data_IF_172138508818
#
_entry.id   IF_172138508818
#
_cell.length_a   1.000
_cell.length_b   1.000
_cell.length_c   1.000
_cell.angle_alpha   90.00
_cell.angle_beta   90.00
_cell.angle_gamma   90.00
#
_symmetry.space_group_name_H-M   'P 1'
#
loop_
_entity.id
_entity.type
_entity.pdbx_description
1 polymer ?
#
# COMPACT_ATOMS: atom_id res chain seq x y z
N UNK A 1 -7.56 23.97 12.20
CA UNK A 1 -7.20 22.90 11.26
C UNK A 1 -7.89 21.87 11.28
N UNK A 2 -7.90 20.91 9.55
CA UNK A 2 -8.78 19.84 9.27
C UNK A 2 -8.75 18.79 10.62
N UNK A 3 -9.99 18.19 10.32
CA UNK A 3 -9.80 16.80 10.95
C UNK A 3 -8.91 15.89 10.13
N UNK A 4 -8.40 15.06 10.56
CA UNK A 4 -7.49 13.56 9.68
C UNK A 4 -8.65 13.60 8.61
N UNK A 5 -10.05 12.70 9.11
CA UNK A 5 -10.66 11.87 8.36
C UNK A 5 -11.45 12.95 7.33
N UNK A 6 -11.73 14.01 7.56
CA UNK A 6 -11.92 15.27 6.45
C UNK A 6 -11.14 15.69 5.33
N UNK A 7 -9.54 15.81 6.15
CA UNK A 7 -8.71 15.49 5.16
C UNK A 7 -8.76 14.56 4.12
N UNK A 8 -8.48 13.82 4.16
CA UNK A 8 -8.32 12.13 3.74
C UNK A 8 -9.75 12.23 2.47
N UNK A 9 -10.42 12.48 3.28
CA UNK A 9 -11.81 12.53 2.25
C UNK A 9 -12.08 13.31 1.05
N UNK A 10 -11.76 14.54 1.28
CA UNK A 10 -11.80 15.83 0.12
C UNK A 10 -10.28 15.55 -0.51
N UNK A 11 -8.93 15.42 -0.12
CA UNK A 11 -7.71 15.05 -0.81
C UNK A 11 -7.39 14.36 -1.84
N UNK A 12 -7.97 13.05 -1.00
CA UNK A 12 -8.11 11.58 -2.09
C UNK A 12 -8.98 10.74 -2.30
N UNK A 13 -9.97 10.82 -1.42
CA UNK A 13 -11.16 9.21 -1.19
C UNK A 13 -12.26 10.10 -2.76
N UNK A 14 -12.20 11.65 -2.53
CA UNK A 14 -13.27 12.55 -2.95
C UNK A 14 -13.15 12.43 -5.06
N UNK A 15 -11.75 13.16 -4.97
CA UNK A 15 -11.27 13.60 -6.44
C UNK A 15 -10.66 11.89 -7.00
N UNK A 16 -10.21 10.73 -6.39
CA UNK A 16 -10.32 9.59 -6.83
C UNK A 16 -11.33 8.36 -7.01
N UNK A 17 -12.35 9.25 -6.38
CA UNK A 17 -13.85 8.34 -6.68
C UNK A 17 -13.99 6.89 -5.87
N UNK A 18 -13.24 7.19 -4.59
CA UNK A 18 -12.99 5.65 -3.56
C UNK A 18 -14.32 5.97 -2.66
N UNK A 19 -15.11 5.63 -3.31
CA UNK A 19 -16.70 5.43 -2.74
C UNK A 19 -16.81 4.36 -1.44
N UNK A 20 -16.03 3.47 -1.64
CA UNK A 20 -16.00 2.55 -0.52
C UNK A 20 -14.53 2.44 0.05
N UNK A 21 -13.96 3.39 0.87
CA UNK A 21 -13.29 3.70 1.19
C UNK A 21 -13.35 4.89 2.53
N UNK A 22 -13.25 4.55 3.75
CA UNK A 22 -13.74 4.96 4.87
C UNK A 22 -12.83 4.62 6.01
N UNK A 23 -12.02 6.10 6.93
CA UNK A 23 -11.67 5.80 8.03
C UNK A 23 -12.91 5.12 8.97
N UNK A 24 -13.83 5.83 8.80
CA UNK A 24 -15.15 4.88 9.89
C UNK A 24 -15.78 4.77 8.98
N UNK A 25 -16.16 3.76 9.14
CA UNK A 25 -17.20 2.35 7.94
C UNK A 25 -19.08 3.42 8.51
N UNK A 26 -19.35 3.96 7.86
CA UNK A 26 -20.88 3.95 8.18
C UNK A 26 -21.71 3.38 8.97
N UNK A 27 -23.02 3.58 9.67
CA UNK A 27 -23.57 2.04 9.82
C UNK A 27 -24.04 1.76 8.75
N UNK A 28 -24.47 2.22 7.44
CA UNK A 28 -25.59 1.51 6.90
C UNK A 28 -24.78 0.82 5.99
N UNK A 29 -23.25 0.67 5.89
CA UNK A 29 -21.82 -0.01 5.10
C UNK A 29 -21.57 -1.05 6.18
N UNK A 30 -22.38 -1.60 7.59
CA UNK A 30 -21.54 -2.00 8.34
C UNK A 30 -21.40 -3.67 8.47
N UNK A 31 -22.33 -3.96 7.32
CA UNK A 31 -22.73 -4.87 7.03
C UNK A 31 -21.69 -5.83 6.10
N UNK A 32 -21.12 -4.42 4.97
CA UNK A 32 -20.15 -5.31 4.20
C UNK A 32 -18.90 -5.25 4.45
N UNK A 33 -18.87 -4.68 6.06
CA UNK A 33 -17.36 -4.45 7.01
C UNK A 33 -17.00 -5.96 7.03
N UNK A 34 -15.75 -6.92 6.24
CA UNK A 34 -15.77 -8.16 6.36
C UNK A 34 -14.93 -8.14 8.44
N UNK A 35 -15.09 -9.38 8.22
CA UNK A 35 -14.54 -9.89 9.87
C UNK A 35 -13.34 -10.34 9.36
N UNK A 36 -12.41 -9.86 10.31
CA UNK A 36 -10.46 -10.80 10.16
C UNK A 36 -10.95 -11.60 10.62
N UNK A 37 -9.86 -12.40 10.79
CA UNK A 37 -9.82 -13.57 11.70
C UNK A 37 -8.30 -13.75 11.93
N UNK A 38 -7.63 -13.64 13.28
CA UNK A 38 -6.78 -14.07 14.16
C UNK A 38 -6.02 -15.49 14.24
N UNK A 39 -4.79 -15.48 14.75
CA UNK A 39 -4.41 -16.40 14.76
C UNK A 39 -4.98 -17.88 15.13
N UNK A 40 -5.88 -17.69 16.36
CA UNK A 40 -6.81 -18.38 17.14
C UNK A 40 -8.14 -18.41 15.92
N UNK A 41 -8.30 -18.22 14.87
CA UNK A 41 -9.46 -18.27 13.55
C UNK A 41 -10.52 -17.54 14.79
N UNK A 42 -10.48 -16.51 15.30
CA UNK A 42 -11.40 -15.71 16.03
C UNK A 42 -11.90 -14.60 15.33
N UNK A 43 -12.96 -14.51 14.95
CA UNK A 43 -13.06 -13.22 14.10
C UNK A 43 -12.67 -11.60 14.67
N UNK A 44 -12.24 -10.62 14.54
CA UNK A 44 -11.60 -9.39 15.02
C UNK A 44 -12.26 -8.17 14.05
N UNK A 45 -12.02 -7.14 14.35
CA UNK A 45 -12.12 -6.18 13.77
C UNK A 45 -10.63 -5.24 14.03
N UNK A 46 -10.68 -4.26 13.31
CA UNK A 46 -9.18 -3.43 13.68
C UNK A 46 -9.20 -2.67 14.73
N UNK A 47 -8.56 -2.96 15.92
CA UNK A 47 -8.45 -2.27 17.03
C UNK A 47 -8.23 -0.66 16.90
N UNK A 48 -9.40 0.03 17.76
CA UNK A 48 -8.34 1.91 18.23
C UNK A 48 -7.60 1.84 18.64
N UNK A 49 -6.74 2.63 18.66
CA UNK A 49 -4.97 2.95 19.17
C UNK A 49 -4.62 4.21 18.39
N UNK A 50 -3.36 4.47 19.44
CA UNK A 50 -2.80 5.85 19.31
C UNK A 50 -2.54 5.73 17.55
N UNK A 51 -3.03 6.90 17.36
CA UNK A 51 -2.76 7.29 15.82
C UNK A 51 -3.31 6.33 14.81
N UNK A 52 -4.36 5.60 15.23
CA UNK A 52 -4.95 3.97 14.20
C UNK A 52 -5.13 4.87 12.90
N UNK A 53 -6.56 6.06 12.72
CA UNK A 53 -6.76 6.44 12.11
C UNK A 53 -5.59 6.92 10.62
N UNK A 54 -4.26 7.85 11.22
CA UNK A 54 -3.50 7.77 10.21
C UNK A 54 -2.47 6.76 9.82
N UNK A 55 -2.04 5.65 10.74
CA UNK A 55 -1.34 4.75 10.53
C UNK A 55 -1.39 3.59 9.96
N UNK A 56 -3.23 3.01 10.04
CA UNK A 56 -3.96 1.95 9.62
C UNK A 56 -5.31 1.58 9.41
N UNK A 57 -5.83 3.00 9.55
CA UNK A 57 -7.36 3.14 9.80
C UNK A 57 -8.21 3.23 8.97
N UNK A 58 -7.26 2.72 7.65
CA UNK A 58 -8.01 2.86 6.43
C UNK A 58 -8.60 1.10 6.26
N UNK A 59 -10.66 1.43 5.64
CA UNK A 59 -11.45 0.19 5.62
C UNK A 59 -11.45 0.48 3.91
N UNK A 60 -11.05 -0.27 3.18
CA UNK A 60 -11.29 0.19 1.40
C UNK A 60 -11.77 -1.40 0.88
N UNK A 61 -11.77 -1.19 -0.49
CA UNK A 61 -12.35 -2.70 -0.96
C UNK A 61 -11.10 -2.58 -2.27
N UNK A 62 -11.13 -3.93 -2.77
CA UNK A 62 -9.94 -4.03 -3.65
C UNK A 62 -10.60 -3.46 -5.22
N UNK A 63 -11.33 -2.82 -5.38
CA UNK A 63 -11.84 -2.52 -6.51
C UNK A 63 -11.26 -0.85 -6.76
N UNK A 64 -11.36 -0.24 -5.03
CA UNK A 64 -11.01 1.36 -4.60
C UNK A 64 -9.32 1.41 -4.44
N UNK A 65 -8.92 0.49 -4.19
CA UNK A 65 -7.86 0.69 -4.19
C UNK A 65 -6.97 0.10 -5.46
N UNK A 66 -7.66 -0.82 -5.72
CA UNK A 66 -7.03 -0.71 -7.95
C UNK A 66 -7.08 0.63 -8.67
N UNK A 67 -7.87 1.66 -8.21
CA UNK A 67 -8.26 2.90 -8.61
C UNK A 67 -7.36 3.54 -8.12
N UNK A 68 -6.63 3.62 -7.26
CA UNK A 68 -5.83 4.02 -6.38
C UNK A 68 -4.41 3.89 -7.06
N UNK A 69 -4.68 2.43 -7.42
CA UNK A 69 -3.00 1.98 -7.74
C UNK A 69 -2.87 2.29 -9.03
N UNK A 70 -4.46 2.47 -9.80
CA UNK A 70 -3.80 3.09 -10.99
C UNK A 70 -3.64 4.58 -11.28
N UNK A 71 -4.03 5.77 -10.13
CA UNK A 71 -3.64 6.66 -10.29
C UNK A 71 -2.15 6.93 -9.88
N UNK A 72 -1.35 5.98 -9.12
CA UNK A 72 0.06 5.73 -8.84
C UNK A 72 0.89 5.43 -10.40
N UNK A 73 -0.18 4.61 -11.24
CA UNK A 73 0.66 4.06 -12.39
C UNK A 73 0.89 5.72 -13.40
N UNK A 74 0.18 6.72 -13.27
CA UNK A 74 -0.79 7.56 -14.00
C UNK A 74 -1.62 7.33 -14.86
N UNK A 75 -2.30 6.06 -15.24
CA UNK A 75 -3.37 6.12 -15.30
C UNK A 75 -4.46 6.53 -15.72
N UNK A 76 -5.04 7.26 -13.76
CA UNK A 76 -5.66 7.57 -14.06
C UNK A 76 -5.84 9.30 -14.17
N UNK A 77 -6.85 9.96 -14.56
CA UNK A 77 -6.97 11.48 -14.85
C UNK A 77 -7.31 12.02 -13.33
N UNK A 78 -5.56 12.98 -13.12
CA UNK A 78 -6.09 13.80 -11.78
C UNK A 78 -5.36 14.86 -12.13
N UNK A 79 -5.92 15.70 -11.08
CA UNK A 79 -5.77 17.44 -11.21
C UNK A 79 -3.82 16.89 -11.26
N UNK A 80 -3.29 18.42 -11.29
CA UNK A 80 -1.95 18.60 -11.60
C UNK A 80 -1.42 18.03 -9.50
N UNK A 81 -1.94 18.70 -9.13
CA UNK A 81 -1.76 19.11 -7.39
C UNK A 81 -1.91 17.35 -7.16
N UNK A 82 -2.86 16.37 -7.48
CA UNK A 82 -2.78 15.31 -6.71
C UNK A 82 -1.84 14.29 -7.41
N UNK A 83 -1.85 14.42 -8.65
CA UNK A 83 -0.49 13.73 -9.60
C UNK A 83 0.81 14.01 -9.24
N UNK A 84 1.47 15.24 -8.37
CA UNK A 84 2.56 15.53 -8.28
C UNK A 84 2.90 14.95 -7.13
N UNK A 85 1.62 15.12 -5.79
CA UNK A 85 1.59 14.29 -4.49
C UNK A 85 1.71 13.03 -4.76
N UNK A 86 0.95 12.45 -5.52
CA UNK A 86 1.73 10.76 -5.74
C UNK A 86 3.24 10.17 -6.51
N UNK A 87 3.61 10.99 -7.18
CA UNK A 87 4.67 11.19 -7.53
C UNK A 87 5.35 11.40 -6.49
N UNK A 88 5.01 11.99 -5.79
CA UNK A 88 6.31 12.47 -4.65
C UNK A 88 6.15 11.07 -3.55
N UNK A 89 5.27 10.50 -3.72
CA UNK A 89 5.74 9.61 -2.57
C UNK A 89 6.45 8.42 -3.19
N UNK A 90 6.67 8.25 -4.74
CA UNK A 90 7.64 7.47 -5.26
C UNK A 90 8.79 8.10 -5.50
N UNK A 91 9.35 9.19 -4.42
CA UNK A 91 10.92 9.79 -4.61
C UNK A 91 11.53 8.76 -3.66
N UNK A 92 13.02 8.02 -4.04
CA UNK A 92 13.91 7.39 -3.60
C UNK A 92 14.29 8.19 -2.68
N UNK A 93 14.61 7.41 -1.44
CA UNK A 93 15.16 7.94 -0.18
C UNK A 93 16.49 7.36 0.05
N UNK A 94 16.32 5.78 0.11
CA UNK A 94 17.30 4.96 0.12
C UNK A 94 17.47 3.80 -0.29
N UNK A 95 18.81 2.84 -0.08
CA UNK A 95 18.58 1.35 -0.75
C UNK A 95 18.81 0.82 0.54
N UNK A 96 18.32 -0.76 0.23
CA UNK A 96 18.87 -2.01 0.85
C UNK A 96 19.28 -3.19 0.06
N UNK A 97 19.66 -3.36 -0.35
CA UNK A 97 20.30 -4.64 -0.97
C UNK A 97 20.20 -4.08 -2.35
N UNK A 98 18.91 -4.65 -3.14
CA UNK A 98 17.91 -4.40 -4.30
C UNK A 98 16.82 -4.11 -4.26
N UNK A 99 16.48 -3.69 -3.16
CA UNK A 99 15.37 -2.98 -2.67
C UNK A 99 15.66 -1.23 -2.55
N UNK A 100 14.90 -0.52 -3.65
CA UNK A 100 14.60 1.08 -3.51
C UNK A 100 13.69 1.46 -2.02
N UNK A 101 13.78 2.30 -0.82
CA UNK A 101 12.91 2.57 -0.02
C UNK A 101 12.69 4.34 -0.76
N UNK A 102 11.43 4.42 -1.23
CA UNK A 102 11.00 5.87 -1.10
C UNK A 102 10.11 6.43 0.09
N UNK A 103 9.49 7.51 -0.09
CA UNK A 103 8.64 7.88 0.70
C UNK A 103 8.04 6.82 1.29
N UNK A 104 7.07 5.95 0.83
CA UNK A 104 6.32 5.57 1.13
C UNK A 104 6.20 3.76 0.45
N UNK A 105 7.06 3.87 -0.99
CA UNK A 105 6.81 2.75 -1.66
C UNK A 105 8.16 2.14 -1.62
N UNK A 106 7.97 0.84 -1.93
CA UNK A 106 9.67 -0.16 -1.66
C UNK A 106 9.09 -0.70 -3.25
N UNK A 107 10.47 -0.07 -3.83
CA UNK A 107 10.99 -0.44 -5.55
C UNK A 107 12.09 -1.55 -5.75
N UNK A 108 11.97 -2.13 -6.60
CA UNK A 108 13.12 -2.73 -7.43
C UNK A 108 13.15 -2.33 -8.86
N UNK A 109 14.11 -2.47 -9.45
CA UNK A 109 14.68 -2.37 -11.14
C UNK A 109 13.92 -3.67 -11.72
N UNK A 110 13.48 -3.49 -12.66
CA UNK A 110 13.09 -4.49 -13.22
C UNK A 110 14.34 -4.93 -14.76
N UNK A 111 13.84 -6.48 -14.73
CA UNK A 111 13.38 -7.90 -14.21
C UNK A 111 13.99 -7.98 -12.61
N UNK A 112 12.98 -8.53 -12.32
CA UNK A 112 13.20 -8.55 -10.26
C UNK A 112 12.78 -10.26 -10.62
N UNK A 113 13.91 -10.93 -9.72
CA UNK A 113 12.96 -12.37 -9.28
C UNK A 113 12.44 -12.06 -7.87
N UNK A 114 11.48 -13.41 -8.16
CA UNK A 114 10.59 -13.62 -6.88
C UNK A 114 11.44 -14.03 -5.25
N UNK A 115 12.56 -14.23 -5.42
CA UNK A 115 13.73 -14.69 -4.48
C UNK A 115 13.62 -13.15 -3.84
N UNK A 116 14.15 -12.44 -4.56
CA UNK A 116 14.34 -10.66 -4.26
C UNK A 116 13.18 -10.18 -3.40
N UNK A 117 12.31 -9.70 -4.16
CA UNK A 117 10.67 -9.27 -3.83
C UNK A 117 10.81 -10.05 -1.92
N UNK A 118 10.96 -11.76 -2.03
CA UNK A 118 10.48 -12.18 -0.24
C UNK A 118 11.64 -11.65 0.07
N UNK A 119 12.75 -11.65 -0.01
CA UNK A 119 13.63 -10.98 1.07
C UNK A 119 13.11 -9.92 1.30
N UNK A 120 13.38 -8.90 0.70
CA UNK A 120 13.07 -7.46 0.72
C UNK A 120 11.70 -7.23 1.65
N UNK A 121 10.53 -7.99 1.19
CA UNK A 121 9.41 -7.98 2.27
C UNK A 121 9.38 -9.01 3.53
N UNK A 122 10.47 -9.64 3.75
CA UNK A 122 10.73 -10.63 5.00
C UNK A 122 10.52 -10.09 6.36
N UNK A 123 10.07 -10.72 7.43
CA UNK A 123 10.24 -9.96 8.69
C UNK A 123 11.09 -9.41 9.33
N UNK A 124 12.26 -9.97 9.01
CA UNK A 124 13.72 -9.68 9.59
C UNK A 124 14.27 -8.27 8.66
N UNK A 125 13.74 -7.38 7.53
CA UNK A 125 14.22 -6.40 6.86
C UNK A 125 13.11 -5.27 7.64
N UNK A 126 11.84 -5.90 7.72
CA UNK A 126 10.79 -5.01 8.32
C UNK A 126 10.58 -4.83 10.15
N UNK A 127 11.44 -5.96 10.87
CA UNK A 127 11.29 -5.74 12.25
C UNK A 127 12.80 -5.38 13.10
N UNK A 128 13.75 -5.18 12.08
CA UNK A 128 15.33 -5.31 12.47
C UNK A 128 15.46 -4.09 12.35
N UNK A 129 16.51 -2.79 12.71
CA UNK A 129 17.73 -1.86 12.24
C UNK A 129 18.62 -2.65 11.12
N UNK A 130 18.06 -1.50 9.73
CA UNK A 130 19.09 -2.80 8.87
C UNK A 130 20.01 -1.47 7.95
N UNK A 131 21.17 -1.64 7.69
CA UNK A 131 21.84 -0.51 7.18
C UNK A 131 21.87 -0.23 5.59
N UNK A 132 21.36 1.15 5.68
CA UNK A 132 21.19 2.05 4.28
C UNK A 132 21.96 2.84 3.59
N UNK A 133 21.76 3.08 2.15
CA UNK A 133 22.68 3.98 1.55
C UNK A 133 21.69 4.88 1.32
N UNK A 134 22.20 6.12 1.39
CA UNK A 134 21.21 7.40 0.65
C UNK A 134 21.25 7.07 -0.57
N UNK A 135 20.36 7.54 -1.47
CA UNK A 135 19.97 7.32 -2.90
C UNK A 135 20.13 9.32 -3.37
N UNK A 136 20.46 9.56 -4.77
CA UNK A 136 20.31 10.86 -5.30
C UNK A 136 18.39 11.07 -5.69
N UNK A 137 17.97 12.14 -4.85
CA UNK A 137 17.10 12.28 -5.41
C UNK A 137 16.85 11.90 -7.26
N UNK A 138 15.81 11.44 -7.56
CA UNK A 138 15.33 11.27 -9.07
C UNK A 138 13.84 12.39 -9.51
N UNK A 139 13.80 13.40 -10.19
CA UNK A 139 12.67 14.27 -10.36
C UNK A 139 11.75 13.93 -11.05
N UNK A 140 11.71 12.48 -11.32
CA UNK A 140 10.74 11.59 -11.49
C UNK A 140 10.66 10.06 -11.28
N UNK A 141 9.50 10.10 -10.79
CA UNK A 141 9.52 8.35 -10.09
C UNK A 141 10.11 7.52 -11.60
N UNK A 142 10.59 6.30 -11.54
CA UNK A 142 10.89 5.62 -12.39
C UNK A 142 9.44 4.46 -12.91
N UNK A 143 10.02 4.17 -14.29
CA UNK A 143 8.67 3.26 -14.89
C UNK A 143 8.81 1.51 -15.09
N UNK A 144 9.78 1.60 -15.21
CA UNK A 144 10.45 -0.28 -14.94
C UNK A 144 10.75 -0.37 -14.06
N UNK A 145 9.91 -0.76 -12.54
CA UNK A 145 10.15 -0.83 -11.59
C UNK A 145 8.85 -1.73 -11.17
N UNK A 146 8.99 -2.89 -10.58
CA UNK A 146 7.90 -3.55 -9.54
C UNK A 146 8.52 -2.23 -7.80
N UNK A 147 6.97 -1.73 -8.09
CA UNK A 147 6.67 -0.95 -6.96
C UNK A 147 5.80 -1.70 -5.96
N UNK A 148 5.87 -2.22 -4.72
CA UNK A 148 5.02 -2.62 -3.95
C UNK A 148 4.81 -1.60 -2.71
N UNK A 149 4.00 -2.41 -1.59
CA UNK A 149 3.58 -2.51 -0.09
C UNK A 149 3.00 -3.37 0.44
N UNK A 150 3.13 -3.90 1.35
CA UNK A 150 2.58 -4.79 2.63
C UNK A 150 1.98 -3.77 3.62
N UNK A 151 0.86 -4.32 3.93
CA UNK A 151 0.26 -4.43 4.69
C UNK A 151 -0.36 -5.10 5.40
N UNK A 152 -0.40 -5.65 7.32
CA UNK A 152 -0.92 -6.64 7.86
C UNK A 152 -1.24 -5.83 9.51
N UNK A 153 -2.83 -5.95 9.92
CA UNK A 153 -3.35 -6.14 11.12
C UNK A 153 -3.25 -7.66 12.02
N UNK A 154 -4.05 -7.36 13.37
CA UNK A 154 -4.03 -8.76 13.57
C UNK A 154 -4.43 -9.92 13.06
N UNK A 155 -6.09 -9.55 12.34
CA UNK A 155 -6.93 -9.88 11.27
C UNK A 155 -6.83 -9.84 9.58
N UNK A 156 -6.10 -9.32 8.88
CA UNK A 156 -6.29 -8.48 7.63
C UNK A 156 -4.81 -8.85 7.42
N UNK A 157 -4.43 -9.08 5.81
CA UNK A 157 -3.20 -9.09 5.29
C UNK A 157 -3.65 -7.72 3.83
N UNK A 158 -2.88 -7.33 3.67
CA UNK A 158 -2.35 -6.53 2.38
C UNK A 158 -1.49 -6.55 1.45
N UNK A 159 -1.72 -6.79 0.31
CA UNK A 159 -0.09 -6.97 -0.71
C UNK A 159 -0.90 -5.72 -1.82
N UNK A 160 -0.05 -4.84 -2.10
CA UNK A 160 0.07 -4.26 -3.43
C UNK A 160 1.13 -4.38 -4.42
N UNK A 161 1.13 -4.63 -5.52
CA UNK A 161 2.42 -4.45 -6.84
C UNK A 161 1.76 -3.89 -7.44
N UNK A 162 2.80 -3.13 -8.52
CA UNK A 162 2.86 -2.53 -10.37
C UNK A 162 3.81 -2.11 -10.67
N UNK A 163 3.86 -2.80 -12.01
CA UNK A 163 4.74 -2.22 -12.89
C UNK A 163 4.04 -0.92 -13.39
N UNK A 164 4.60 0.36 -13.47
CA UNK A 164 4.09 1.26 -14.49
C UNK A 164 4.26 1.35 -15.85
N UNK A 165 5.19 0.81 -16.48
CA UNK A 165 5.59 0.50 -17.53
C UNK A 165 4.67 -0.12 -18.35
N UNK A 166 4.51 -1.15 -17.94
CA UNK A 166 3.50 -2.81 -18.46
C UNK A 166 2.02 -2.39 -17.73
N UNK A 167 1.62 -0.56 -17.32
CA UNK A 167 0.24 -0.57 -16.88
C UNK A 167 -0.40 -1.51 -16.33
N UNK A 168 0.40 -2.59 -14.90
CA UNK A 168 -0.08 -3.78 -14.77
C UNK A 168 0.02 -3.66 -13.46
N UNK A 169 -1.17 -4.33 -12.66
CA UNK A 169 -0.86 -3.68 -11.04
C UNK A 169 -1.95 -4.91 -10.48
N UNK A 170 -1.46 -5.52 -9.23
CA UNK A 170 -2.27 -6.81 -8.41
C UNK A 170 -2.49 -5.96 -7.04
N UNK A 171 -3.84 -5.93 -6.33
CA UNK A 171 -4.21 -5.79 -5.40
C UNK A 171 -4.53 -7.19 -4.87
N UNK A 172 -3.92 -7.59 -3.60
CA UNK A 172 -4.33 -8.48 -2.38
C UNK A 172 -4.98 -8.17 -1.52
N UNK A 173 -6.00 -8.32 -1.08
CA UNK A 173 -7.07 -8.05 0.90
C UNK A 173 -7.41 -9.75 0.93
N UNK A 174 -7.25 -9.62 2.25
CA UNK A 174 -7.06 -10.74 2.59
C UNK A 174 -7.81 -10.45 4.25
N UNK A 175 -8.78 -11.27 4.67
CA UNK A 175 -9.40 -10.95 6.18
C UNK A 175 -8.50 -12.12 6.63
N UNK A 176 -7.68 -12.45 6.45
CA UNK A 176 -6.44 -13.27 7.46
C UNK A 176 -5.25 -12.67 6.84
N UNK A 177 -4.16 -12.63 8.48
CA UNK A 177 -3.49 -12.51 8.40
C UNK A 177 -1.99 -13.35 7.69
N UNK A 178 -1.67 -13.61 6.50
CA UNK A 178 -1.00 -14.58 5.60
C UNK A 178 0.22 -14.33 6.14
N UNK A 179 1.21 -15.14 5.93
CA UNK A 179 2.84 -14.06 5.88
C UNK A 179 3.37 -13.36 4.24
N UNK A 180 3.91 -12.45 4.72
CA UNK A 180 4.12 -11.62 3.34
C UNK A 180 4.57 -12.52 1.92
N UNK A 181 5.49 -13.64 2.45
CA UNK A 181 6.40 -13.92 1.40
C UNK A 181 5.35 -15.01 0.30
N UNK A 182 4.27 -15.85 1.55
CA UNK A 182 2.83 -16.45 0.50
C UNK A 182 2.21 -14.57 -0.40
N UNK A 183 2.25 -13.81 0.31
CA UNK A 183 0.61 -12.99 -0.65
C UNK A 183 2.24 -12.54 -1.70
N UNK A 184 3.22 -12.19 -2.11
CA UNK A 184 4.06 -11.78 -2.59
C UNK A 184 4.40 -12.71 -3.74
N UNK A 185 4.30 -13.62 -3.54
CA UNK A 185 4.82 -15.32 -4.22
C UNK A 185 3.26 -15.43 -5.20
N UNK A 186 2.15 -15.24 -4.22
CA UNK A 186 0.35 -14.69 -5.45
C UNK A 186 0.52 -13.70 -6.35
N UNK A 187 1.09 -12.79 -5.83
CA UNK A 187 1.39 -11.37 -6.84
C UNK A 187 2.39 -11.59 -7.72
N UNK A 188 3.36 -12.06 -7.58
CA UNK A 188 4.71 -12.58 -8.52
C UNK A 188 3.75 -13.52 -10.38
N UNK A 189 3.27 -14.29 -9.34
CA UNK A 189 2.84 -15.53 -10.44
C UNK A 189 1.25 -14.96 -11.40
#
# INVERSE_FOLDING_TARGET
GQDFGTAMTQTIFQPLGLTNTYLNVPTQKMSDYAWGYNKDKKPVRVNPGMLDSEAYGIKTTASDLSTFVKANMGIFPLDNTLQVALNNTRKSYFSVGKMTQDLIWEEYAMPVDLPTLQEGNAPKLILNPTPVRAQEFSAKPSSNVWVNKTGATNGFGAYIAFVPEKRFGVVLLANKNYPNAERVEIAYK
#
